data_IF_289308177728
#
_entry.id   IF_289308177728
#
_cell.length_a   1.000
_cell.length_b   1.000
_cell.length_c   1.000
_cell.angle_alpha   90.00
_cell.angle_beta   90.00
_cell.angle_gamma   90.00
#
_symmetry.space_group_name_H-M   'P 1'
#
loop_
_entity.id
_entity.type
_entity.pdbx_description
1 polymer ?
#
# COMPACT_ATOMS: atom_id res chain seq x y z
N UNK A 1 -24.35 24.41 11.32
CA UNK A 1 -23.60 24.67 9.90
C UNK A 1 -21.98 24.84 10.11
N UNK A 2 -20.87 24.40 10.74
CA UNK A 2 -19.57 24.53 10.98
C UNK A 2 -19.03 24.47 9.33
N UNK A 3 -18.73 25.87 9.68
CA UNK A 3 -17.76 26.12 7.98
C UNK A 3 -16.88 25.12 7.96
N UNK A 4 -16.40 24.18 7.14
CA UNK A 4 -14.73 23.65 7.17
C UNK A 4 -13.76 24.47 6.85
N UNK A 5 -12.62 24.89 7.82
CA UNK A 5 -11.93 25.22 7.76
C UNK A 5 -10.56 25.32 6.14
N UNK A 6 -10.97 26.13 5.52
CA UNK A 6 -10.24 26.20 4.13
C UNK A 6 -8.28 25.84 4.26
N UNK A 7 -7.99 26.03 5.63
CA UNK A 7 -6.63 25.37 5.81
C UNK A 7 -6.25 24.28 5.56
N UNK A 8 -6.95 23.26 6.13
CA UNK A 8 -6.77 22.02 6.39
C UNK A 8 -7.37 20.87 5.21
N UNK A 9 -8.40 21.65 3.90
CA UNK A 9 -8.43 21.02 2.97
C UNK A 9 -6.76 20.87 2.39
N UNK A 10 -6.22 22.24 2.01
CA UNK A 10 -5.09 22.23 1.32
C UNK A 10 -3.81 21.53 1.84
N UNK A 11 -3.60 21.75 3.03
CA UNK A 11 -2.46 20.65 3.79
C UNK A 11 -2.85 19.10 3.23
N UNK A 12 -4.22 18.75 3.41
CA UNK A 12 -4.76 17.13 2.44
C UNK A 12 -4.00 17.21 1.27
N UNK A 13 -4.54 18.17 0.61
CA UNK A 13 -4.06 18.17 -0.96
C UNK A 13 -2.44 17.90 -1.37
N UNK A 14 -1.83 18.74 -0.56
CA UNK A 14 -0.13 18.63 -0.63
C UNK A 14 0.20 17.11 -0.11
N UNK A 15 -0.11 16.81 1.02
CA UNK A 15 -0.08 15.27 1.49
C UNK A 15 -0.07 14.37 0.70
N UNK A 16 -1.07 14.41 -0.01
CA UNK A 16 -1.84 13.57 -1.31
C UNK A 16 -0.89 13.71 -2.73
N UNK A 17 -0.79 14.59 -2.85
CA UNK A 17 0.31 15.20 -3.72
C UNK A 17 1.34 14.14 -4.15
N UNK A 18 2.16 14.30 -2.56
CA UNK A 18 3.26 13.79 -1.85
C UNK A 18 3.35 12.18 -1.86
N UNK A 19 2.31 11.89 -1.67
CA UNK A 19 1.83 10.31 -1.46
C UNK A 19 1.67 9.74 -3.04
N UNK A 20 1.27 10.57 -3.92
CA UNK A 20 1.17 10.37 -5.49
C UNK A 20 2.52 10.51 -6.00
N UNK A 21 3.42 11.22 -5.88
CA UNK A 21 4.60 11.11 -6.29
C UNK A 21 5.57 10.22 -5.48
N UNK A 22 5.56 9.70 -4.00
CA UNK A 22 5.86 8.73 -3.65
C UNK A 22 5.84 6.78 -4.22
N UNK A 23 4.58 7.28 -4.44
CA UNK A 23 3.74 6.12 -4.72
C UNK A 23 4.61 5.67 -6.01
N UNK A 24 4.68 6.58 -7.16
CA UNK A 24 4.93 6.76 -8.76
C UNK A 24 6.58 6.60 -8.55
N UNK A 25 7.22 6.80 -7.72
CA UNK A 25 8.98 6.39 -7.38
C UNK A 25 8.77 5.11 -6.74
N UNK A 26 7.97 4.43 -6.17
CA UNK A 26 8.02 3.19 -5.88
C UNK A 26 8.19 2.39 -6.90
N UNK A 27 6.96 2.55 -7.54
CA UNK A 27 6.81 1.75 -8.56
C UNK A 27 7.87 1.75 -10.04
N UNK A 28 8.53 3.06 -10.29
CA UNK A 28 9.37 2.85 -10.95
C UNK A 28 10.92 2.47 -10.60
N UNK A 29 11.13 2.24 -8.93
CA UNK A 29 12.14 1.82 -8.60
C UNK A 29 12.11 0.22 -8.33
N UNK A 30 10.93 0.08 -7.71
CA UNK A 30 10.81 -1.57 -8.23
C UNK A 30 10.45 -2.35 -9.57
N UNK A 31 10.36 -1.23 -10.52
CA UNK A 31 10.78 -2.15 -11.61
C UNK A 31 11.89 -2.24 -11.97
N UNK A 32 12.65 -1.45 -11.59
CA UNK A 32 14.80 -0.94 -11.47
C UNK A 32 14.88 -2.25 -11.00
N UNK A 33 14.64 -2.83 -9.98
CA UNK A 33 15.17 -4.13 -8.91
C UNK A 33 14.96 -4.64 -10.06
N UNK A 34 13.82 -5.31 -10.28
CA UNK A 34 13.74 -6.39 -11.20
C UNK A 34 14.24 -6.26 -12.03
N UNK A 35 14.60 -5.32 -12.84
CA UNK A 35 15.28 -4.94 -14.13
C UNK A 35 16.45 -5.81 -13.49
N UNK A 36 17.51 -5.16 -12.58
CA UNK A 36 18.47 -5.99 -12.15
C UNK A 36 18.12 -7.42 -11.56
N UNK A 37 17.25 -7.41 -10.86
CA UNK A 37 17.80 -9.38 -10.86
C UNK A 37 17.66 -9.49 -12.22
N UNK A 38 17.21 -9.62 -13.09
CA UNK A 38 17.23 -10.42 -14.57
C UNK A 38 18.88 -9.90 -14.87
N UNK A 39 19.29 -8.77 -14.98
CA UNK A 39 20.14 -8.65 -15.60
C UNK A 39 21.82 -9.53 -14.25
N UNK A 40 21.14 -9.66 -13.56
CA UNK A 40 22.50 -10.08 -11.75
C UNK A 40 22.51 -11.49 -12.52
N UNK A 41 20.87 -12.45 -12.55
CA UNK A 41 21.12 -14.09 -13.13
C UNK A 41 21.67 -14.14 -14.22
N UNK A 42 21.07 -13.26 -15.29
CA UNK A 42 21.69 -14.00 -16.88
C UNK A 42 22.89 -13.30 -17.21
N UNK A 43 23.47 -12.35 -17.01
CA UNK A 43 24.73 -11.95 -16.62
C UNK A 43 25.96 -11.76 -15.71
N UNK A 44 25.41 -11.99 -14.74
CA UNK A 44 26.34 -11.70 -13.39
C UNK A 44 26.58 -13.49 -12.80
N UNK A 45 25.36 -14.09 -13.41
CA UNK A 45 25.42 -15.76 -12.86
C UNK A 45 24.75 -15.57 -11.38
N UNK A 46 24.56 -14.34 -10.35
CA UNK A 46 24.28 -14.75 -9.37
C UNK A 46 23.01 -14.11 -9.12
N UNK A 47 22.34 -14.57 -8.24
CA UNK A 47 21.00 -13.82 -8.21
C UNK A 47 20.94 -13.14 -6.62
N UNK A 48 20.74 -11.76 -6.82
CA UNK A 48 20.97 -11.41 -5.49
C UNK A 48 19.93 -11.28 -4.30
N UNK A 49 20.16 -12.30 -3.04
CA UNK A 49 19.10 -12.99 -2.24
C UNK A 49 18.40 -11.37 -1.52
N UNK A 50 18.80 -9.93 -1.72
CA UNK A 50 18.27 -8.67 -1.06
C UNK A 50 17.35 -8.06 -1.76
N UNK A 51 17.50 -8.76 -3.17
CA UNK A 51 16.41 -7.95 -3.97
C UNK A 51 14.88 -8.24 -3.87
N UNK A 52 14.93 -9.49 -3.62
CA UNK A 52 13.89 -10.38 -3.04
C UNK A 52 12.48 -9.00 -1.74
N UNK A 53 13.29 -9.05 -0.56
CA UNK A 53 13.04 -8.37 0.27
C UNK A 53 12.33 -7.19 -0.01
N UNK A 54 13.10 -6.04 -0.79
CA UNK A 54 12.87 -5.02 -1.11
C UNK A 54 11.85 -4.94 -2.35
N UNK A 55 11.70 -5.73 -3.20
CA UNK A 55 10.65 -5.45 -3.87
C UNK A 55 9.47 -5.75 -3.04
N UNK A 56 9.42 -6.53 -2.30
CA UNK A 56 8.04 -6.77 -1.27
C UNK A 56 7.74 -5.82 -0.68
N UNK A 57 8.97 -4.76 0.17
CA UNK A 57 9.09 -3.13 0.25
C UNK A 57 8.23 -2.53 -0.48
N UNK A 58 9.12 -2.39 -1.58
CA UNK A 58 8.24 -1.44 -2.25
C UNK A 58 6.90 -1.68 -3.10
N UNK A 59 6.63 -2.78 -3.39
CA UNK A 59 5.30 -3.06 -3.99
C UNK A 59 4.15 -3.02 -2.59
N UNK A 60 4.61 -3.20 -1.10
CA UNK A 60 4.01 -2.49 -0.12
C UNK A 60 3.67 -1.01 -0.10
N UNK A 61 4.70 -0.62 -0.16
CA UNK A 61 4.45 1.20 -0.45
C UNK A 61 3.40 1.59 -1.72
N UNK A 62 4.37 0.70 -2.84
CA UNK A 62 3.42 1.52 -4.18
C UNK A 62 1.76 1.00 -3.69
N UNK A 63 1.35 -0.15 -3.19
CA UNK A 63 0.29 -0.31 -2.80
C UNK A 63 -0.36 0.49 -1.85
N UNK A 64 -0.08 0.88 -0.75
CA UNK A 64 -0.85 1.51 0.45
C UNK A 64 -0.50 2.93 0.26
N UNK A 65 0.12 3.40 -0.90
CA UNK A 65 0.71 5.31 -1.30
C UNK A 65 -0.45 5.24 -2.48
N UNK A 66 -0.90 4.06 -3.45
CA UNK A 66 -1.42 4.25 -4.61
C UNK A 66 -2.74 3.87 -4.04
N UNK A 67 -3.53 3.31 -3.11
CA UNK A 67 -4.59 3.23 -2.59
C UNK A 67 -5.04 4.64 -1.90
N UNK A 68 -4.33 5.12 -1.44
CA UNK A 68 -4.12 6.51 -0.42
C UNK A 68 -4.79 7.49 -1.75
N UNK A 69 -4.38 7.66 -2.46
CA UNK A 69 -4.24 8.63 -3.65
C UNK A 69 -5.62 8.06 -4.48
N UNK A 70 -5.85 6.79 -4.58
CA UNK A 70 -7.28 6.49 -5.49
C UNK A 70 -8.19 6.92 -4.89
N UNK A 71 -8.45 6.38 -3.15
CA UNK A 71 -9.41 6.79 -2.83
C UNK A 71 -9.53 8.67 -2.35
N UNK A 72 -8.45 9.29 -2.63
CA UNK A 72 -9.00 10.94 -2.64
C UNK A 72 -8.94 11.31 -4.03
N UNK A 73 -8.82 10.87 -5.07
CA UNK A 73 -8.87 11.36 -6.66
C UNK A 73 -10.62 10.85 -6.36
N UNK A 74 -11.11 10.30 -5.95
CA UNK A 74 -12.48 9.49 -6.36
C UNK A 74 -12.13 8.83 -7.28
N UNK A 75 -11.35 7.57 -8.23
CA UNK A 75 -11.49 7.51 -9.24
C UNK A 75 -12.75 6.15 -9.96
N UNK A 76 -13.46 6.92 -8.88
CA UNK A 76 -15.29 5.91 -9.85
C UNK A 76 -15.69 6.64 -10.83
N UNK A 77 -14.98 7.15 -11.82
CA UNK A 77 -15.16 7.62 -12.87
C UNK A 77 -15.66 7.05 -13.76
N UNK A 78 -15.81 5.41 -14.12
CA UNK A 78 -15.90 4.77 -14.84
C UNK A 78 -17.76 4.51 -14.45
N UNK A 79 -17.85 4.63 -13.06
CA UNK A 79 -19.03 4.11 -13.06
C UNK A 79 -19.72 4.92 -13.05
N UNK A 80 -19.93 6.46 -13.08
CA UNK A 80 -20.80 7.59 -13.30
C UNK A 80 -21.38 7.66 -14.33
N UNK A 81 -20.89 7.15 -15.88
CA UNK A 81 -21.30 7.31 -17.10
C UNK A 81 -22.45 5.81 -16.93
N UNK A 82 -22.35 4.57 -16.15
CA UNK A 82 -23.17 3.06 -16.16
C UNK A 82 -24.37 3.74 -14.96
N UNK A 83 -23.75 4.73 -13.83
CA UNK A 83 -25.00 4.78 -12.98
C UNK A 83 -25.84 6.32 -13.61
N UNK A 84 -25.74 7.07 -14.02
CA UNK A 84 -27.14 7.38 -14.92
C UNK A 84 -27.53 7.12 -15.99
N UNK A 85 -27.44 5.75 -16.38
CA UNK A 85 -27.77 5.08 -17.43
C UNK A 85 -28.66 4.44 -16.53
N UNK A 86 -28.53 3.25 -15.13
CA UNK A 86 -28.82 2.10 -14.63
C UNK A 86 -30.05 2.87 -13.97
N UNK A 87 -31.01 2.05 -13.68
CA UNK A 87 -32.70 1.86 -13.04
C UNK A 87 -32.37 1.63 -11.26
N UNK A 88 -33.24 2.20 -10.54
CA UNK A 88 -33.27 2.36 -8.92
C UNK A 88 -32.56 0.94 -8.41
N UNK A 89 -32.84 -0.02 -8.58
CA UNK A 89 -31.98 -1.11 -7.81
C UNK A 89 -31.02 -1.37 -7.51
N UNK A 90 -29.90 -1.19 -8.58
CA UNK A 90 -28.62 -1.68 -8.93
C UNK A 90 -28.24 0.05 -8.55
N UNK A 91 -28.50 0.77 -8.41
CA UNK A 91 -28.03 2.20 -7.34
C UNK A 91 -27.85 1.66 -5.66
N UNK A 92 -28.65 0.74 -5.66
CA UNK A 92 -28.60 0.51 -4.07
C UNK A 92 -27.53 -0.55 -3.64
N UNK A 93 -27.15 -1.39 -5.03
CA UNK A 93 -26.64 -2.08 -4.58
C UNK A 93 -24.76 -1.52 -4.45
N UNK A 94 -24.92 -0.64 -5.53
CA UNK A 94 -23.32 -0.02 -6.32
C UNK A 94 -22.95 0.75 -5.02
N UNK A 95 -23.92 1.40 -4.08
CA UNK A 95 -23.53 2.18 -2.83
C UNK A 95 -23.75 1.44 -1.56
N UNK A 96 -24.20 -0.15 -1.42
CA UNK A 96 -23.31 -0.72 -0.68
C UNK A 96 -22.12 -1.58 -0.98
N UNK A 97 -21.57 -2.31 -2.10
CA UNK A 97 -20.30 -2.30 -2.40
C UNK A 97 -19.25 -1.06 -2.58
N UNK A 98 -19.44 0.22 -2.88
CA UNK A 98 -18.31 1.30 -2.55
C UNK A 98 -18.78 1.45 -1.15
N UNK A 99 -19.32 1.16 -0.14
CA UNK A 99 -19.29 1.47 1.63
C UNK A 99 -18.44 -0.20 2.19
N UNK A 100 -18.31 -1.01 1.26
CA UNK A 100 -17.76 -2.05 1.69
C UNK A 100 -15.99 -2.25 1.49
N UNK A 101 -16.25 -1.26 -0.03
CA UNK A 101 -15.02 -1.33 -0.28
C UNK A 101 -14.12 -0.19 0.41
N UNK A 102 -14.71 0.94 0.84
CA UNK A 102 -14.19 1.42 1.64
C UNK A 102 -13.93 1.11 3.27
N UNK A 103 -14.78 0.09 3.85
CA UNK A 103 -14.92 -0.66 5.15
C UNK A 103 -13.64 -1.34 4.78
N UNK A 104 -13.37 -2.19 3.86
CA UNK A 104 -11.72 -2.78 3.67
C UNK A 104 -10.93 -1.97 3.93
N UNK A 105 -10.83 -1.27 3.00
CA UNK A 105 -9.79 -0.10 2.81
C UNK A 105 -9.28 0.60 4.27
N UNK A 106 -10.30 0.94 4.86
CA UNK A 106 -10.46 1.55 6.22
C UNK A 106 -9.55 0.46 7.27
N UNK A 107 -9.84 -0.93 7.11
CA UNK A 107 -9.26 -1.82 7.74
C UNK A 107 -8.03 -2.47 7.31
N UNK A 108 -7.51 -2.25 5.73
CA UNK A 108 -6.16 -2.78 5.41
C UNK A 108 -5.05 -1.48 6.19
N UNK A 109 -5.42 -0.25 6.34
CA UNK A 109 -4.70 0.87 6.62
C UNK A 109 -4.45 0.47 8.22
N UNK A 110 -5.57 0.56 8.87
CA UNK A 110 -5.12 0.21 10.32
C UNK A 110 -4.81 -1.17 9.95
N UNK A 111 -5.01 -2.09 9.64
CA UNK A 111 -3.47 -3.17 10.02
C UNK A 111 -2.12 -2.66 9.54
N UNK A 112 -2.28 -2.09 8.00
CA UNK A 112 -0.34 -1.47 7.69
C UNK A 112 -0.01 -0.86 9.07
N UNK A 113 -0.80 0.09 9.63
CA UNK A 113 -0.62 0.74 10.89
C UNK A 113 0.19 0.39 12.04
N UNK A 114 -1.07 -0.73 12.45
CA UNK A 114 -0.57 -1.54 13.44
C UNK A 114 0.90 -2.71 13.22
N UNK A 115 0.72 -3.47 11.61
CA UNK A 115 2.04 -3.71 11.58
C UNK A 115 3.23 -3.08 11.58
N UNK A 116 3.27 -1.94 11.68
CA UNK A 116 4.42 -0.85 11.90
C UNK A 116 4.48 -0.62 12.91
N UNK A 117 3.56 -0.38 13.65
CA UNK A 117 3.60 0.12 14.96
C UNK A 117 4.57 -1.28 15.69
N UNK A 118 4.01 -2.67 15.29
CA UNK A 118 4.42 -3.93 16.31
C UNK A 118 5.99 -4.28 15.55
N UNK A 119 6.26 -3.44 14.04
CA UNK A 119 7.61 -3.81 13.81
C UNK A 119 8.24 -3.09 14.61
N UNK A 120 7.96 -1.16 14.58
CA UNK A 120 8.73 -0.77 15.12
C UNK A 120 9.39 -0.81 16.79
N UNK A 121 8.11 -1.49 17.66
CA UNK A 121 7.96 -1.82 18.98
C UNK A 121 9.13 -2.91 18.99
N UNK A 122 9.26 -4.10 18.34
CA UNK A 122 9.71 -5.24 18.01
C UNK A 122 11.27 -4.28 18.05
N UNK A 123 11.60 -3.58 17.26
CA UNK A 123 12.94 -3.08 16.56
C UNK A 123 13.53 -2.16 17.84
N UNK A 124 12.49 -1.25 18.94
CA UNK A 124 13.22 -1.02 19.73
C UNK A 124 13.01 -1.85 21.09
N UNK A 125 12.03 -2.49 21.37
CA UNK A 125 12.35 -3.60 22.30
C UNK A 125 13.39 -4.53 22.15
N UNK A 126 13.91 -5.02 21.44
CA UNK A 126 15.09 -5.69 20.87
C UNK A 126 14.72 -7.59 21.06
N UNK A 127 13.82 -7.56 21.48
CA UNK A 127 13.49 -9.34 21.46
C UNK A 127 13.29 -9.73 20.22
N UNK A 128 14.52 -10.04 19.53
CA UNK A 128 14.77 -11.07 18.69
C UNK A 128 15.47 -12.37 18.99
N UNK A 129 14.96 -13.56 19.77
CA UNK A 129 14.95 -14.32 20.00
C UNK A 129 14.97 -14.84 18.96
N UNK A 130 16.49 -15.23 18.37
CA UNK A 130 16.82 -16.57 17.30
C UNK A 130 16.15 -17.76 17.74
N UNK A 131 15.35 -18.39 16.72
CA UNK A 131 15.22 -19.81 16.97
C UNK A 131 16.66 -20.52 17.57
N UNK A 132 16.84 -21.67 18.27
CA UNK A 132 17.50 -22.15 18.96
C UNK A 132 17.78 -23.39 18.15
N UNK A 133 18.36 -23.08 16.71
CA UNK A 133 18.39 -24.27 15.99
C UNK A 133 19.93 -25.14 16.38
N UNK A 134 20.62 -24.31 16.87
CA UNK A 134 21.76 -24.62 17.91
C UNK A 134 21.13 -26.18 18.70
N UNK A 135 20.33 -25.96 19.53
CA UNK A 135 20.17 -27.44 20.22
C UNK A 135 18.93 -28.54 19.48
N UNK A 136 18.86 -28.33 18.29
CA UNK A 136 17.88 -29.30 17.56
C UNK A 136 19.21 -30.21 16.48
N UNK A 137 20.47 -29.55 16.87
CA UNK A 137 21.36 -30.53 15.84
C UNK A 137 21.98 -31.71 17.12
N UNK A 138 21.84 -31.80 18.02
CA UNK A 138 22.58 -32.69 19.21
C UNK A 138 21.48 -34.30 19.29
N UNK A 139 20.51 -34.17 19.07
CA UNK A 139 19.45 -35.37 19.23
C UNK A 139 19.07 -36.21 17.95
#
# INVERSE_FOLDING_TARGET
MSEPRRGSARALDGLASLAMGLAGFALVAMALIQAWQVFARYVLNDSPGWTEPLALLLMSFAVMFGAAVAVRRETHFAFQTFRDAAPGPLKWLMKSISRLIALKFAGLCLGGALILLFALERLLTGDYHAPDVAEQAED
#
